data_IF_996331967983
#
_entry.id   IF_996331967983
#
_cell.length_a   1.000
_cell.length_b   1.000
_cell.length_c   1.000
_cell.angle_alpha   90.00
_cell.angle_beta   90.00
_cell.angle_gamma   90.00
#
_symmetry.space_group_name_H-M   'P 1'
#
loop_
_entity.id
_entity.type
_entity.pdbx_description
1 polymer ?
#
# COMPACT_ATOMS: atom_id res chain seq x y z
N UNK A 1 -5.29 2.78 -12.67
CA UNK A 1 -6.08 1.37 -12.39
C UNK A 1 -6.46 1.56 -10.74
N UNK A 2 -5.24 1.36 -10.08
CA UNK A 2 -5.17 1.09 -8.29
C UNK A 2 -5.73 1.93 -8.16
N UNK A 3 -5.51 3.47 -8.30
CA UNK A 3 -5.80 4.26 -7.27
C UNK A 3 -7.46 4.69 -8.01
N UNK A 4 -8.14 4.48 -8.39
CA UNK A 4 -9.60 3.61 -8.95
C UNK A 4 -10.17 2.68 -7.83
N UNK A 5 -9.93 2.03 -7.77
CA UNK A 5 -9.96 0.65 -7.38
C UNK A 5 -10.09 1.04 -5.49
N UNK A 6 -8.64 1.87 -4.91
CA UNK A 6 -8.67 2.17 -3.83
C UNK A 6 -9.86 2.73 -3.08
N UNK A 7 -10.19 4.16 -3.98
CA UNK A 7 -11.04 4.94 -3.99
C UNK A 7 -12.48 4.18 -4.10
N UNK A 8 -12.29 2.95 -4.89
CA UNK A 8 -13.91 2.52 -4.88
C UNK A 8 -14.34 1.49 -3.95
N UNK A 9 -12.94 1.12 -3.11
CA UNK A 9 -13.25 0.10 -2.16
C UNK A 9 -13.57 1.11 -0.69
N UNK A 10 -12.78 1.99 -0.68
CA UNK A 10 -12.38 3.27 0.68
C UNK A 10 -14.46 2.93 0.54
N UNK A 11 -15.21 3.65 -0.71
CA UNK A 11 -16.06 4.39 -0.82
C UNK A 11 -17.59 3.28 -0.55
N UNK A 12 -17.58 1.85 -1.10
CA UNK A 12 -17.98 0.81 -0.45
C UNK A 12 -17.78 0.33 0.53
N UNK A 13 -17.09 0.47 1.28
CA UNK A 13 -16.41 0.21 3.09
C UNK A 13 -17.22 1.43 3.86
N UNK A 14 -17.12 2.25 3.63
CA UNK A 14 -17.61 3.71 4.07
C UNK A 14 -19.33 3.31 4.02
N UNK A 15 -19.83 2.91 2.60
CA UNK A 15 -21.42 3.03 2.98
C UNK A 15 -21.45 1.27 2.98
N UNK A 16 -20.63 1.00 3.57
CA UNK A 16 -21.68 -0.52 4.05
C UNK A 16 -22.49 -0.27 5.50
N UNK A 17 -22.78 0.55 5.73
CA UNK A 17 -23.50 1.27 7.23
C UNK A 17 -23.64 0.44 8.00
N UNK A 18 -22.53 -0.39 8.35
CA UNK A 18 -22.52 -1.72 9.50
C UNK A 18 -23.63 -2.96 8.96
N UNK A 19 -23.88 -3.12 8.28
CA UNK A 19 -24.46 -3.72 7.37
C UNK A 19 -23.64 -5.16 6.79
N UNK A 20 -23.61 -6.42 7.14
CA UNK A 20 -23.22 -7.70 7.85
C UNK A 20 -23.43 -8.00 5.79
N UNK A 21 -25.01 -7.58 5.62
CA UNK A 21 -25.00 -7.60 3.74
C UNK A 21 -24.24 -7.50 2.75
N UNK A 22 -23.29 -6.47 3.41
CA UNK A 22 -22.21 -5.92 1.80
C UNK A 22 -21.01 -6.20 2.78
N UNK A 23 -20.72 -7.29 3.46
CA UNK A 23 -19.47 -8.35 3.67
C UNK A 23 -18.87 -8.77 2.20
N UNK A 24 -19.52 -9.91 1.58
CA UNK A 24 -19.55 -10.12 0.23
C UNK A 24 -19.01 -9.21 -0.71
N UNK A 25 -19.05 -7.46 -0.67
CA UNK A 25 -18.79 -6.85 -1.64
C UNK A 25 -17.51 -6.32 -1.42
N UNK A 26 -17.62 -6.22 -0.33
CA UNK A 26 -16.44 -5.71 0.75
C UNK A 26 -15.21 -6.98 0.20
N UNK A 27 -15.45 -8.15 0.31
CA UNK A 27 -14.64 -9.28 -0.15
C UNK A 27 -14.48 -9.43 -1.61
N UNK A 28 -15.52 -8.78 -2.43
CA UNK A 28 -15.12 -9.36 -3.94
C UNK A 28 -14.18 -8.07 -4.98
N UNK A 29 -14.26 -6.58 -3.85
CA UNK A 29 -13.63 -5.62 -4.48
C UNK A 29 -11.83 -5.82 -3.40
N UNK A 30 -12.12 -6.45 -2.49
CA UNK A 30 -11.02 -6.79 -1.63
C UNK A 30 -10.27 -7.09 -2.74
N UNK A 31 -10.68 -8.48 -3.26
CA UNK A 31 -9.47 -9.63 -3.73
C UNK A 31 -9.45 -9.05 -5.25
N UNK A 32 -9.96 -8.12 -5.81
CA UNK A 32 -9.74 -7.49 -7.40
C UNK A 32 -8.30 -6.69 -6.64
N UNK A 33 -8.42 -5.55 -5.61
CA UNK A 33 -7.63 -4.50 -5.20
C UNK A 33 -6.41 -6.01 -5.01
N UNK A 34 -6.03 -6.29 -3.88
CA UNK A 34 -5.10 -7.51 -4.31
C UNK A 34 -4.58 -7.81 -5.15
N UNK A 35 -5.05 -8.62 -6.26
CA UNK A 35 -4.77 -8.66 -7.54
C UNK A 35 -3.90 -7.53 -7.95
N UNK A 36 -4.51 -6.47 -7.86
CA UNK A 36 -3.87 -4.99 -8.96
C UNK A 36 -2.46 -4.44 -7.95
N UNK A 37 -2.71 -4.90 -6.54
CA UNK A 37 -1.59 -4.38 -5.38
C UNK A 37 -0.58 -4.99 -6.08
N UNK A 38 -1.05 -6.67 -6.26
CA UNK A 38 0.59 -7.58 -6.39
C UNK A 38 0.83 -7.09 -7.90
N UNK A 39 0.08 -6.66 -8.77
CA UNK A 39 0.72 -6.51 -9.98
C UNK A 39 1.78 -5.18 -9.74
N UNK A 40 1.37 -4.27 -9.15
CA UNK A 40 1.88 -3.14 -9.15
C UNK A 40 3.15 -3.18 -8.20
N UNK A 41 3.21 -4.41 -7.32
CA UNK A 41 4.27 -4.46 -6.47
C UNK A 41 5.57 -4.86 -7.64
N UNK A 42 5.00 -6.36 -8.58
CA UNK A 42 5.94 -6.95 -9.47
C UNK A 42 6.62 -6.22 -10.33
N UNK A 43 5.80 -4.98 -10.79
CA UNK A 43 5.65 -3.76 -11.72
C UNK A 43 7.14 -3.33 -10.73
N UNK A 44 6.88 -2.63 -9.82
CA UNK A 44 8.45 -2.35 -9.06
C UNK A 44 9.50 -2.92 -8.62
N UNK A 45 9.30 -4.44 -8.06
CA UNK A 45 10.44 -5.34 -7.66
C UNK A 45 11.08 -5.36 -9.30
N UNK A 46 10.46 -5.74 -10.68
CA UNK A 46 10.92 -5.71 -11.91
C UNK A 46 11.27 -5.03 -12.68
N UNK A 47 10.81 -3.57 -12.31
CA UNK A 47 11.46 -2.49 -13.04
C UNK A 47 11.97 -1.28 -12.43
N UNK A 48 11.23 -0.53 -11.36
CA UNK A 48 12.19 0.05 -10.37
C UNK A 48 13.33 -0.02 -9.60
N UNK A 49 13.14 -1.60 -8.99
CA UNK A 49 14.13 -1.53 -8.22
C UNK A 49 15.53 -1.74 -9.23
N UNK A 50 15.52 -1.92 -10.23
CA UNK A 50 16.96 -2.37 -10.69
C UNK A 50 17.76 -0.69 -10.56
N UNK A 51 16.69 0.02 -11.11
CA UNK A 51 17.24 1.70 -11.74
C UNK A 51 17.46 1.99 -9.85
N UNK A 52 16.48 1.82 -9.15
CA UNK A 52 16.69 2.43 -7.57
C UNK A 52 18.15 1.68 -7.17
N UNK A 53 18.76 0.79 -7.49
CA UNK A 53 19.68 0.27 -7.00
C UNK A 53 20.88 1.15 -7.25
N UNK A 54 21.01 1.22 -8.49
CA UNK A 54 21.87 2.30 -9.73
C UNK A 54 21.88 3.65 -9.57
N UNK A 55 21.04 4.11 -9.03
CA UNK A 55 21.10 5.70 -8.68
C UNK A 55 22.31 5.86 -7.96
N UNK A 56 22.56 6.27 -6.70
CA UNK A 56 23.30 6.37 -5.94
C UNK A 56 23.87 5.18 -4.78
N UNK A 57 24.42 5.91 -3.60
CA UNK A 57 25.02 5.38 -2.70
C UNK A 57 23.63 4.26 -1.74
N UNK A 58 22.83 5.29 -1.42
CA UNK A 58 21.72 4.95 -0.32
C UNK A 58 20.89 4.27 -1.23
N UNK A 59 20.59 3.72 -2.78
CA UNK A 59 20.04 2.64 -3.55
C UNK A 59 19.69 1.07 -3.02
N UNK A 60 20.56 0.41 -2.39
CA UNK A 60 20.40 -0.25 -1.73
C UNK A 60 19.58 -0.57 -0.43
N UNK A 61 20.15 0.59 0.16
CA UNK A 61 18.98 0.79 1.37
C UNK A 61 17.66 0.75 1.16
N UNK A 62 17.15 2.17 0.26
CA UNK A 62 15.94 2.19 -0.31
C UNK A 62 15.40 0.90 -0.72
N UNK A 63 15.74 -0.13 -1.52
CA UNK A 63 15.47 -0.88 -1.79
C UNK A 63 14.91 -2.33 -0.65
N UNK A 64 15.87 -2.07 0.11
CA UNK A 64 15.88 -3.23 1.41
C UNK A 64 14.54 -2.65 2.04
N UNK A 65 14.63 -1.46 2.32
CA UNK A 65 13.46 -0.67 2.97
C UNK A 65 11.65 -1.25 1.96
N UNK A 66 12.32 -0.82 0.87
CA UNK A 66 10.65 -1.34 -0.34
C UNK A 66 10.05 -2.47 -0.03
N UNK A 67 10.93 -3.49 -0.06
CA UNK A 67 11.01 -5.17 0.57
C UNK A 67 10.07 -5.20 1.29
N UNK A 68 10.64 -4.35 2.44
CA UNK A 68 10.12 -4.52 4.02
C UNK A 68 8.70 -4.33 4.15
N UNK A 69 8.35 -3.19 3.21
CA UNK A 69 7.56 -2.25 3.60
C UNK A 69 6.08 -3.06 2.38
N UNK A 70 6.46 -4.16 1.17
CA UNK A 70 5.67 -4.60 0.65
C UNK A 70 5.23 -5.69 1.21
N UNK A 71 6.12 -6.65 1.67
CA UNK A 71 6.12 -7.87 2.67
C UNK A 71 4.65 -7.42 3.94
N UNK A 72 5.65 -6.10 4.79
CA UNK A 72 4.14 -5.98 5.43
C UNK A 72 2.91 -5.71 5.02
N UNK A 73 2.74 -4.89 3.78
CA UNK A 73 1.62 -4.63 3.09
C UNK A 73 0.83 -6.54 2.39
N UNK A 74 1.99 -7.26 2.46
CA UNK A 74 0.96 -8.52 1.82
C UNK A 74 1.04 -8.93 3.05
N UNK A 75 1.06 -9.01 4.22
CA UNK A 75 0.84 -9.95 5.12
C UNK A 75 -0.54 -9.31 5.69
N UNK A 76 -0.81 -7.79 5.85
CA UNK A 76 -1.97 -7.17 6.07
C UNK A 76 -3.08 -7.31 4.89
N UNK A 77 -3.05 -7.48 3.66
CA UNK A 77 -3.74 -8.06 2.54
C UNK A 77 -4.56 -9.28 2.62
N UNK A 78 -3.20 -10.48 3.28
CA UNK A 78 -3.61 -11.82 3.28
C UNK A 78 -4.62 -11.70 4.69
N UNK A 79 -4.49 -10.75 5.65
CA UNK A 79 -5.43 -10.98 7.21
C UNK A 79 -6.68 -9.82 6.31
N UNK A 80 -6.65 -9.18 5.73
CA UNK A 80 -7.87 -8.39 5.93
C UNK A 80 -8.85 -9.70 4.62
N UNK A 81 -8.08 -10.38 3.64
CA UNK A 81 -8.91 -11.24 2.95
C UNK A 81 -9.50 -12.22 3.35
N UNK A 82 -8.65 -13.08 4.44
CA UNK A 82 -9.27 -13.82 5.73
C UNK A 82 -10.33 -13.55 6.75
N UNK A 83 -10.48 -12.30 7.34
CA UNK A 83 -11.23 -11.49 7.50
C UNK A 83 -12.88 -11.38 6.91
N UNK A 84 -12.68 -11.12 5.84
CA UNK A 84 -13.47 -10.86 4.75
C UNK A 84 -14.46 -11.92 4.25
N UNK A 85 -13.66 -13.09 4.65
CA UNK A 85 -14.29 -14.77 4.08
C UNK A 85 -14.55 -15.24 5.38
N UNK A 86 -13.68 -15.33 6.54
CA UNK A 86 -14.13 -16.35 7.75
C UNK A 86 -15.76 -15.53 8.44
N UNK A 87 -15.15 -14.03 8.61
CA UNK A 87 -16.89 -13.36 9.25
C UNK A 87 -16.40 -13.18 11.01
N UNK A 88 -15.30 -13.41 11.05
CA UNK A 88 -14.84 -13.72 12.42
C UNK A 88 -14.90 -12.04 12.99
N UNK A 89 -13.86 -10.88 12.41
CA UNK A 89 -14.02 -9.89 12.40
C UNK A 89 -15.97 -9.06 11.84
N UNK A 90 -16.38 -8.54 13.15
CA UNK A 90 -17.76 -7.70 12.02
C UNK A 90 -17.63 -7.14 10.93
N UNK A 91 -18.33 -6.55 10.34
CA UNK A 91 -18.48 -5.92 9.18
C UNK A 91 -17.92 -4.43 8.94
N UNK A 92 -18.29 -4.02 9.94
CA UNK A 92 -17.91 -2.19 10.92
C UNK A 92 -16.21 -2.15 10.83
N UNK A 93 -15.67 -3.12 12.06
CA UNK A 93 -14.60 -3.46 11.84
C UNK A 93 -13.33 -3.70 10.98
N UNK A 94 -14.16 -4.29 10.26
CA UNK A 94 -13.30 -4.95 8.93
C UNK A 94 -13.13 -3.51 7.85
N UNK A 95 -14.67 -2.67 7.69
CA UNK A 95 -14.42 -1.06 6.96
C UNK A 95 -13.87 -0.13 7.40
N UNK A 96 -13.68 -0.32 8.66
CA UNK A 96 -12.91 0.95 9.58
C UNK A 96 -10.61 0.62 9.06
N UNK A 97 -10.58 -0.91 9.37
CA UNK A 97 -9.53 -1.03 8.50
C UNK A 97 -8.95 -1.33 7.35
N UNK A 98 -10.17 -1.39 6.33
CA UNK A 98 -9.72 -1.11 5.21
C UNK A 98 -9.85 -0.20 4.55
N UNK A 99 -10.69 0.83 4.91
CA UNK A 99 -10.61 2.38 4.49
C UNK A 99 -8.93 2.74 5.18
N UNK A 100 -8.29 2.42 6.44
CA UNK A 100 -7.84 2.85 7.00
C UNK A 100 -6.30 2.56 5.97
N UNK A 101 -5.92 1.02 5.87
CA UNK A 101 -4.95 0.61 4.70
C UNK A 101 -5.02 1.15 3.42
N UNK A 102 -6.05 1.28 2.93
CA UNK A 102 -6.34 1.63 1.68
C UNK A 102 -5.67 3.21 1.11
N UNK A 103 -6.02 4.30 2.22
CA UNK A 103 -5.66 5.53 2.80
C UNK A 103 -4.02 5.67 2.91
N UNK A 104 -3.37 4.81 3.38
CA UNK A 104 -2.06 4.43 3.97
C UNK A 104 -1.44 4.53 2.78
N UNK A 105 -1.66 2.98 1.29
CA UNK A 105 -1.08 2.49 1.00
C UNK A 105 -1.36 3.94 -0.31
N UNK A 106 -2.69 4.81 -0.35
CA UNK A 106 -2.45 5.74 -1.52
C UNK A 106 -1.10 6.72 -1.17
N UNK A 107 -1.37 6.91 -0.07
CA UNK A 107 -0.23 7.91 0.83
C UNK A 107 1.16 7.11 0.08
N UNK A 108 1.23 6.16 0.60
CA UNK A 108 2.82 5.31 0.13
C UNK A 108 3.02 5.73 -1.28
N UNK A 109 2.36 5.38 -2.04
CA UNK A 109 2.61 5.37 -3.34
C UNK A 109 2.77 6.67 -3.97
N UNK A 110 2.00 7.88 -3.20
CA UNK A 110 2.27 9.25 -3.48
C UNK A 110 3.61 9.51 -3.27
N UNK A 111 4.16 9.21 -1.96
CA UNK A 111 5.68 9.37 -1.41
C UNK A 111 6.55 9.11 -2.18
N UNK A 112 6.28 7.74 -2.78
CA UNK A 112 7.18 6.73 -3.53
C UNK A 112 7.38 7.62 -4.68
N UNK A 113 6.18 7.93 -5.67
CA UNK A 113 6.21 8.64 -6.62
C UNK A 113 6.84 10.09 -6.91
N UNK A 114 6.60 10.79 -5.57
CA UNK A 114 7.57 12.02 -5.27
C UNK A 114 9.16 11.84 -5.14
N UNK A 115 9.13 10.54 -4.28
CA UNK A 115 10.96 10.58 -4.55
C UNK A 115 11.41 10.17 -5.45
N UNK A 116 10.48 9.24 -6.66
CA UNK A 116 11.19 8.68 -7.82
C UNK A 116 11.71 9.93 -8.97
N UNK A 117 10.49 11.08 -8.61
CA UNK A 117 10.15 11.91 -10.06
C UNK A 117 10.71 12.96 -9.67
N UNK A 118 11.42 13.25 -8.39
CA UNK A 118 11.62 14.72 -8.40
C UNK A 118 13.82 13.95 -8.20
N UNK A 119 14.31 14.79 -9.19
CA UNK A 119 15.81 14.70 -9.58
C UNK A 119 16.78 14.93 -8.58
N UNK A 120 16.52 16.16 -7.12
CA UNK A 120 16.78 16.02 -6.47
C UNK A 120 17.09 14.61 -5.35
N UNK A 121 15.93 13.83 -5.06
CA UNK A 121 15.94 12.95 -4.82
C UNK A 121 16.94 11.45 -5.12
N UNK A 122 17.26 11.88 -6.78
CA UNK A 122 18.78 10.71 -7.04
C UNK A 122 20.09 11.56 -6.95
N UNK A 123 20.06 12.52 -6.17
CA UNK A 123 21.07 13.22 -5.55
C UNK A 123 21.62 14.23 -4.40
N UNK A 124 20.34 14.37 -3.85
CA UNK A 124 20.49 15.52 -2.36
C UNK A 124 21.15 14.59 -1.27
N UNK A 125 22.29 15.19 -0.72
CA UNK A 125 22.55 14.24 0.20
C UNK A 125 21.56 14.05 1.35
N UNK A 126 21.53 13.47 1.94
CA UNK A 126 20.45 13.45 3.76
C UNK A 126 20.83 14.10 4.52
N UNK A 127 19.65 14.90 4.62
CA UNK A 127 20.24 16.16 5.63
C UNK A 127 19.72 15.33 6.81
N UNK A 128 21.23 14.66 7.78
CA UNK A 128 21.31 14.46 9.20
C UNK A 128 20.85 15.64 9.57
N UNK A 129 19.47 15.94 10.67
CA UNK A 129 19.37 16.63 11.28
C UNK A 129 20.84 16.31 12.34
N UNK A 130 21.64 17.28 12.43
CA UNK A 130 22.51 17.28 13.76
C UNK A 130 21.43 17.62 15.35
N UNK A 131 21.17 16.54 15.94
CA UNK A 131 20.77 16.68 17.24
C UNK A 131 21.81 16.85 17.89
N UNK A 132 21.92 18.38 18.14
CA UNK A 132 22.71 18.73 19.45
C UNK A 132 22.57 18.33 20.64
N UNK A 133 23.47 17.79 21.03
CA UNK A 133 23.48 17.52 22.43
C UNK A 133 25.26 16.84 22.61
#
# INVERSE_FOLDING_TARGET
MLRSLCRALIAVARAAERDEKHRPVIRDVLGQLCTEVERHFQYEEEVIVPLMREVDAWGPVRVERLFQEHAEQRSVLVALVEDAEDGVRNVEDLADEVVWFFQRFEQDMADEEERLLNAEALGAEPRVDQIDG
#
